data_IF_016076838784
#
_entry.id   IF_016076838784
#
_cell.length_a   1.000
_cell.length_b   1.000
_cell.length_c   1.000
_cell.angle_alpha   90.00
_cell.angle_beta   90.00
_cell.angle_gamma   90.00
#
_symmetry.space_group_name_H-M   'P 1'
#
loop_
_entity.id
_entity.type
_entity.pdbx_description
1 polymer ?
#
# COMPACT_ATOMS: atom_id res chain seq x y z
N UNK A 1 11.50 3.50 -24.07
CA UNK A 1 11.24 2.90 -22.86
C UNK A 1 9.31 2.98 -23.05
N UNK A 2 8.28 2.25 -22.54
CA UNK A 2 7.03 2.20 -22.61
C UNK A 2 6.80 3.24 -21.57
N UNK A 3 5.18 4.01 -21.58
CA UNK A 3 4.95 4.69 -20.20
C UNK A 3 3.81 4.08 -19.60
N UNK A 4 3.66 2.69 -19.99
CA UNK A 4 2.98 1.76 -19.17
C UNK A 4 2.96 1.39 -17.81
N UNK A 5 4.66 1.22 -17.98
CA UNK A 5 5.33 0.46 -16.63
C UNK A 5 6.67 0.96 -16.35
N UNK A 6 6.67 1.28 -15.24
CA UNK A 6 7.82 1.99 -14.47
C UNK A 6 8.42 1.33 -13.24
N UNK A 7 9.64 1.20 -13.91
CA UNK A 7 10.42 0.59 -12.86
C UNK A 7 10.76 1.08 -11.27
N UNK A 8 11.00 0.30 -10.40
CA UNK A 8 10.46 0.96 -9.02
C UNK A 8 12.01 1.54 -9.15
N UNK A 9 13.05 0.89 -9.35
CA UNK A 9 14.66 1.53 -9.27
C UNK A 9 14.66 3.32 -10.18
N UNK A 10 13.81 3.46 -11.09
CA UNK A 10 13.80 4.58 -11.65
C UNK A 10 12.94 5.72 -11.16
N UNK A 11 12.31 5.20 -9.90
CA UNK A 11 10.78 5.98 -9.83
C UNK A 11 11.06 7.04 -8.83
N UNK A 12 10.83 8.11 -9.03
CA UNK A 12 11.36 9.55 -8.14
C UNK A 12 10.33 10.15 -8.16
N UNK A 13 10.54 11.13 -6.77
CA UNK A 13 9.69 12.56 -7.05
C UNK A 13 9.13 13.44 -8.14
N UNK A 14 10.17 13.29 -9.06
CA UNK A 14 10.05 13.91 -10.72
C UNK A 14 8.72 13.08 -11.64
N UNK A 15 8.54 11.89 -11.28
CA UNK A 15 7.53 10.92 -12.08
C UNK A 15 5.98 11.34 -11.23
N UNK A 16 6.19 11.29 -9.46
CA UNK A 16 4.86 11.37 -8.82
C UNK A 16 3.68 11.44 -9.77
N UNK A 17 3.33 12.16 -10.33
CA UNK A 17 2.74 12.61 -11.69
C UNK A 17 1.59 11.18 -11.84
N UNK A 18 2.75 9.95 -12.42
CA UNK A 18 2.15 9.27 -12.92
C UNK A 18 2.55 7.87 -12.42
N UNK A 19 3.54 7.77 -11.34
CA UNK A 19 3.78 6.44 -10.75
C UNK A 19 3.33 6.36 -9.12
N UNK A 20 2.32 7.62 -8.51
CA UNK A 20 2.08 8.16 -7.03
C UNK A 20 3.16 8.37 -6.35
N UNK A 21 2.61 9.13 -5.34
CA UNK A 21 3.62 9.38 -4.08
C UNK A 21 3.93 8.22 -3.42
N UNK A 22 3.80 6.91 -3.33
CA UNK A 22 4.27 5.41 -2.37
C UNK A 22 5.48 5.30 -3.42
N UNK A 23 5.30 5.00 -4.56
CA UNK A 23 6.37 4.52 -5.84
C UNK A 23 7.55 5.66 -5.38
N UNK A 24 6.92 6.69 -5.53
CA UNK A 24 8.16 7.71 -5.74
C UNK A 24 8.94 7.92 -4.19
N UNK A 25 8.30 7.28 -3.42
CA UNK A 25 9.01 7.46 -1.80
C UNK A 25 10.10 6.09 -2.33
N UNK A 26 9.45 5.29 -2.15
CA UNK A 26 9.96 4.35 -1.99
C UNK A 26 11.28 4.03 -2.75
N UNK A 27 11.53 4.61 -4.17
CA UNK A 27 12.41 4.85 -5.36
C UNK A 27 13.38 5.72 -5.17
N UNK A 28 12.86 6.54 -4.41
CA UNK A 28 14.33 7.53 -3.47
C UNK A 28 14.70 7.05 -2.66
N UNK A 29 13.83 6.07 -1.49
CA UNK A 29 14.41 5.49 -0.50
C UNK A 29 15.89 4.42 -1.42
N UNK A 30 15.63 3.44 -1.86
CA UNK A 30 15.99 2.53 -2.73
C UNK A 30 17.23 3.19 -3.49
N UNK A 31 17.57 4.18 -4.23
CA UNK A 31 18.78 4.84 -4.62
C UNK A 31 19.62 5.38 -3.59
N UNK A 32 18.90 5.62 -2.12
CA UNK A 32 19.51 5.90 -1.23
C UNK A 32 20.15 5.07 -0.24
N UNK A 33 20.47 3.70 -0.86
CA UNK A 33 20.52 2.43 -0.66
C UNK A 33 19.75 1.80 0.72
N UNK A 34 18.88 2.19 0.89
CA UNK A 34 17.77 1.43 2.19
C UNK A 34 17.37 0.49 1.23
N UNK A 35 16.69 -0.97 2.14
CA UNK A 35 16.84 -2.49 1.26
C UNK A 35 15.10 -1.98 1.20
N UNK A 36 14.60 -1.77 0.00
CA UNK A 36 13.26 -1.12 -0.39
C UNK A 36 13.11 -2.77 -1.57
N UNK A 37 11.96 -3.56 -1.35
CA UNK A 37 11.68 -4.53 -2.34
C UNK A 37 12.03 -3.85 -3.42
N UNK A 38 12.16 -4.98 -4.47
CA UNK A 38 12.00 -4.52 -6.05
C UNK A 38 10.85 -4.22 -6.37
N UNK A 39 9.97 -4.17 -7.67
CA UNK A 39 9.19 -3.88 -8.37
C UNK A 39 8.83 -2.83 -9.40
N UNK A 40 7.83 -2.49 -10.01
CA UNK A 40 7.31 -2.17 -11.07
C UNK A 40 5.73 -1.62 -10.66
N UNK A 41 5.70 -0.27 -11.33
CA UNK A 41 4.54 0.18 -11.38
C UNK A 41 3.86 0.80 -12.79
N UNK A 42 2.46 -0.26 -12.81
CA UNK A 42 1.56 0.45 -13.84
C UNK A 42 1.03 1.82 -13.47
N UNK A 43 1.70 2.66 -14.46
CA UNK A 43 1.49 3.86 -14.24
C UNK A 43 -0.03 4.32 -14.38
N UNK A 44 -0.54 5.64 -14.25
CA UNK A 44 -1.47 6.05 -14.48
C UNK A 44 -2.17 6.29 -15.76
N UNK A 45 -0.64 6.00 -17.00
CA UNK A 45 -1.03 6.01 -18.43
C UNK A 45 -1.57 4.86 -18.96
N UNK A 46 -1.63 4.02 -18.18
CA UNK A 46 -2.86 2.40 -18.67
C UNK A 46 -3.62 3.15 -18.41
N UNK A 47 -4.72 2.85 -17.74
CA UNK A 47 -6.12 3.95 -17.38
C UNK A 47 -6.62 4.29 -18.52
N UNK A 48 -6.74 5.00 -19.68
CA UNK A 48 -7.32 5.77 -20.34
C UNK A 48 -7.73 4.32 -21.21
N UNK A 49 -6.51 3.57 -21.55
CA UNK A 49 -6.66 2.61 -22.77
C UNK A 49 -7.40 1.23 -21.96
N UNK A 50 -7.65 1.38 -20.69
CA UNK A 50 -8.08 0.27 -20.75
C UNK A 50 -9.49 0.42 -20.00
N UNK A 51 -10.34 1.97 -19.48
CA UNK A 51 -11.56 2.17 -19.40
C UNK A 51 -12.42 2.87 -20.43
N UNK A 52 -11.36 3.09 -21.99
CA UNK A 52 -11.83 3.52 -23.06
C UNK A 52 -13.58 2.60 -23.41
N UNK A 53 -13.02 1.41 -23.34
CA UNK A 53 -14.44 0.19 -23.95
C UNK A 53 -15.56 0.47 -22.88
N UNK A 54 -15.79 1.07 -21.53
CA UNK A 54 -16.67 1.22 -20.75
C UNK A 54 -16.85 2.55 -20.80
N UNK A 55 -16.40 3.68 -21.72
CA UNK A 55 -16.77 4.75 -21.06
C UNK A 55 -18.52 5.03 -21.49
N UNK A 56 -18.60 5.18 -22.76
CA UNK A 56 -20.09 5.32 -23.44
C UNK A 56 -21.17 4.61 -22.40
N UNK A 57 -20.95 3.13 -21.85
CA UNK A 57 -21.48 1.97 -20.97
C UNK A 57 -21.90 3.06 -19.81
N UNK A 58 -20.48 3.83 -19.11
CA UNK A 58 -20.42 4.33 -17.96
C UNK A 58 -21.56 5.43 -17.70
N UNK A 59 -21.54 6.54 -19.22
CA UNK A 59 -21.71 7.26 -19.18
C UNK A 59 -23.63 7.35 -19.45
N UNK A 60 -23.65 6.48 -20.60
CA UNK A 60 -25.50 6.48 -20.08
C UNK A 60 -25.97 5.96 -18.90
N UNK A 61 -25.22 5.28 -18.16
CA UNK A 61 -25.41 4.58 -16.42
C UNK A 61 -25.49 5.49 -15.40
N UNK A 62 -24.54 6.99 -15.59
CA UNK A 62 -24.39 7.76 -14.72
C UNK A 62 -24.99 9.35 -15.13
N UNK A 63 -25.83 9.70 -15.58
CA UNK A 63 -26.39 10.39 -15.52
C UNK A 63 -26.77 11.43 -14.32
N UNK A 64 -26.90 13.06 -14.40
CA UNK A 64 -26.84 14.15 -13.51
C UNK A 64 -27.80 13.52 -12.42
N UNK A 65 -29.11 13.14 -12.93
CA UNK A 65 -29.97 12.69 -12.04
C UNK A 65 -29.97 11.82 -11.08
N UNK A 66 -29.11 10.34 -11.85
CA UNK A 66 -28.41 9.71 -10.62
C UNK A 66 -27.67 9.75 -9.96
N UNK A 67 -26.97 10.64 -10.55
CA UNK A 67 -25.77 11.25 -9.52
C UNK A 67 -26.00 11.68 -8.20
N UNK A 68 -27.22 12.74 -8.34
CA UNK A 68 -28.12 13.73 -7.15
C UNK A 68 -29.01 12.61 -6.49
N UNK A 69 -29.56 11.53 -6.76
CA UNK A 69 -29.79 10.08 -5.99
C UNK A 69 -29.24 9.16 -5.39
N UNK A 70 -29.06 9.45 -4.09
CA UNK A 70 -27.91 8.53 -3.27
C UNK A 70 -28.21 7.26 -3.11
N UNK A 71 -29.68 6.64 -3.72
CA UNK A 71 -29.85 5.66 -3.58
C UNK A 71 -29.73 4.64 -5.14
N UNK A 72 -30.02 5.47 -6.12
CA UNK A 72 -29.48 5.15 -7.38
C UNK A 72 -28.51 5.32 -7.53
N UNK A 73 -27.46 6.30 -7.12
CA UNK A 73 -26.43 6.19 -7.36
C UNK A 73 -25.44 5.24 -6.97
N UNK A 74 -25.65 4.21 -5.41
CA UNK A 74 -24.97 2.93 -5.38
C UNK A 74 -25.03 2.18 -5.88
N UNK A 75 -26.54 1.69 -6.50
CA UNK A 75 -27.07 0.79 -7.44
C UNK A 75 -26.05 0.70 -8.47
N UNK A 76 -25.67 2.25 -9.29
CA UNK A 76 -24.94 2.28 -10.56
C UNK A 76 -23.61 1.76 -9.88
N UNK A 77 -23.12 2.29 -8.74
CA UNK A 77 -21.76 2.43 -8.19
C UNK A 77 -21.25 0.92 -8.38
N UNK A 78 -22.19 0.08 -7.70
CA UNK A 78 -21.75 -1.42 -8.08
C UNK A 78 -21.89 -2.17 -9.64
N UNK A 79 -22.70 -1.59 -10.50
CA UNK A 79 -22.91 -2.31 -11.61
C UNK A 79 -21.35 -1.64 -12.20
N UNK A 80 -20.84 0.12 -12.37
CA UNK A 80 -20.10 0.21 -12.62
C UNK A 80 -18.62 -0.59 -12.12
N UNK A 81 -18.36 -1.04 -10.96
CA UNK A 81 -17.23 -1.63 -10.65
C UNK A 81 -17.45 -3.27 -11.05
N UNK A 82 -18.78 -4.19 -11.49
CA UNK A 82 -18.90 -5.03 -11.96
C UNK A 82 -17.99 -5.02 -13.21
N UNK A 83 -18.44 -3.86 -14.19
CA UNK A 83 -18.21 -3.80 -15.34
C UNK A 83 -16.58 -4.08 -15.37
N UNK A 84 -16.16 -2.87 -14.54
CA UNK A 84 -14.38 -2.40 -14.99
C UNK A 84 -13.88 -4.15 -14.22
N UNK A 85 -13.92 -4.57 -13.09
CA UNK A 85 -13.53 -5.79 -12.84
C UNK A 85 -13.60 -6.95 -13.60
N UNK A 86 -14.49 -7.02 -14.17
CA UNK A 86 -15.13 -7.65 -15.55
C UNK A 86 -13.89 -7.12 -16.71
N UNK A 87 -14.00 -6.41 -17.03
CA UNK A 87 -12.79 -5.74 -18.31
C UNK A 87 -11.44 -6.42 -18.24
N UNK A 88 -11.08 -7.25 -19.42
CA UNK A 88 -9.72 -7.93 -19.52
C UNK A 88 -8.64 -6.50 -19.54
N UNK A 89 -7.50 -6.61 -19.33
CA UNK A 89 -6.33 -5.73 -19.09
C UNK A 89 -6.33 -5.61 -20.87
N UNK A 90 -5.96 -4.19 -21.35
CA UNK A 90 -5.85 -4.31 -22.82
C UNK A 90 -4.40 -5.19 -23.16
N UNK A 91 -4.47 -5.53 -24.38
CA UNK A 91 -3.06 -6.74 -24.94
C UNK A 91 -1.64 -5.89 -24.61
N UNK A 92 -1.73 -4.25 -24.57
CA UNK A 92 -0.59 -3.95 -24.70
C UNK A 92 0.18 -3.87 -23.53
N UNK A 93 -0.56 -3.79 -22.63
CA UNK A 93 -0.55 -3.63 -20.87
C UNK A 93 0.28 -4.90 -20.37
N UNK A 94 -0.99 -6.27 -20.71
CA UNK A 94 -0.72 -7.38 -20.41
C UNK A 94 0.92 -7.99 -21.12
N UNK A 95 1.07 -7.75 -22.34
CA UNK A 95 2.60 -7.80 -22.54
C UNK A 95 3.54 -7.08 -21.79
N UNK A 96 3.28 -5.94 -21.20
CA UNK A 96 4.47 -5.00 -20.36
C UNK A 96 4.29 -5.72 -19.18
N UNK A 97 3.24 -5.94 -18.57
CA UNK A 97 3.47 -6.83 -17.71
C UNK A 97 3.96 -7.94 -17.14
N UNK A 98 4.14 -8.38 -17.98
CA UNK A 98 4.49 -9.43 -18.44
C UNK A 98 6.59 -10.07 -18.58
N UNK A 99 6.55 -8.80 -19.46
CA UNK A 99 8.14 -8.88 -19.40
C UNK A 99 8.95 -7.65 -18.19
N UNK A 100 7.98 -7.11 -17.25
CA UNK A 100 8.15 -6.22 -15.95
C UNK A 100 8.43 -7.87 -15.05
N UNK A 101 7.50 -8.72 -15.22
CA UNK A 101 7.41 -10.08 -14.18
C UNK A 101 8.88 -10.95 -14.53
N UNK A 102 9.12 -10.71 -15.61
CA UNK A 102 10.38 -11.41 -16.09
C UNK A 102 11.61 -10.77 -15.32
N UNK A 103 11.57 -9.07 -14.68
CA UNK A 103 12.43 -8.63 -14.13
C UNK A 103 13.03 -9.20 -12.50
N UNK A 104 11.46 -10.03 -12.15
CA UNK A 104 12.14 -10.36 -11.09
C UNK A 104 11.86 -11.70 -10.93
N UNK A 105 13.02 -12.31 -9.74
CA UNK A 105 13.50 -13.81 -9.53
C UNK A 105 12.06 -14.51 -9.49
N UNK A 106 12.29 -16.10 -9.52
CA UNK A 106 11.51 -16.80 -8.98
C UNK A 106 11.26 -17.00 -7.91
N UNK A 107 11.83 -16.41 -7.00
CA UNK A 107 11.49 -16.18 -4.79
C UNK A 107 10.61 -14.91 -5.34
N UNK A 108 11.18 -13.94 -5.88
CA UNK A 108 10.46 -12.76 -5.94
C UNK A 108 8.91 -12.52 -6.33
N UNK A 109 8.70 -13.44 -7.67
CA UNK A 109 7.79 -13.68 -8.48
C UNK A 109 6.44 -14.70 -7.31
N UNK A 110 6.91 -15.79 -6.58
CA UNK A 110 6.20 -16.57 -6.05
C UNK A 110 4.74 -15.41 -5.18
N UNK A 111 5.36 -14.76 -4.87
CA UNK A 111 4.35 -14.17 -4.08
C UNK A 111 4.30 -12.69 -4.35
N UNK A 112 3.24 -11.63 -4.67
CA UNK A 112 3.68 -10.35 -4.92
C UNK A 112 2.42 -9.66 -3.89
N UNK A 113 2.33 -8.38 -4.08
CA UNK A 113 1.42 -7.40 -3.60
C UNK A 113 1.42 -6.26 -4.54
N UNK A 114 0.19 -6.07 -4.96
CA UNK A 114 -0.49 -4.84 -5.46
C UNK A 114 -0.64 -3.89 -4.71
N UNK A 115 -0.42 -2.31 -4.65
CA UNK A 115 -1.01 -1.20 -3.70
C UNK A 115 -0.95 -0.33 -4.96
N UNK A 116 -2.30 0.38 -4.17
CA UNK A 116 -3.04 1.44 -4.77
C UNK A 116 -2.14 2.85 -4.67
N UNK A 117 -1.30 3.54 -5.35
CA UNK A 117 -0.32 4.69 -5.28
C UNK A 117 -0.91 5.89 -6.03
N UNK A 118 -1.73 6.63 -5.21
CA UNK A 118 -2.12 8.14 -5.76
C UNK A 118 -0.97 8.98 -6.32
N UNK A 119 -1.33 10.11 -6.26
CA UNK A 119 -0.17 11.18 -6.74
C UNK A 119 -0.27 12.09 -5.58
N UNK A 120 -1.52 11.98 -4.59
CA UNK A 120 -1.75 13.00 -3.31
C UNK A 120 -2.32 12.33 -2.25
N UNK A 121 -2.03 12.68 -1.00
CA UNK A 121 -3.35 12.40 -0.46
C UNK A 121 -4.68 12.95 -0.28
N UNK A 122 -4.53 14.09 -1.04
CA UNK A 122 -5.92 14.86 -1.33
C UNK A 122 -6.67 13.93 -2.07
N UNK A 123 -6.12 13.39 -3.30
CA UNK A 123 -6.93 12.13 -4.47
C UNK A 123 -6.93 10.87 -3.85
N UNK A 124 -6.05 10.45 -2.54
CA UNK A 124 -6.87 8.76 -1.73
C UNK A 124 -7.45 9.70 -1.36
N UNK A 125 -7.93 10.71 -0.25
CA UNK A 125 -8.95 10.78 0.32
C UNK A 125 -10.56 11.15 -0.23
N UNK A 126 -10.31 11.44 -1.43
CA UNK A 126 -11.43 11.77 -2.60
C UNK A 126 -12.16 10.25 -3.18
N UNK A 127 -11.35 9.45 -2.63
CA UNK A 127 -11.92 7.76 -2.57
C UNK A 127 -12.61 7.46 -1.65
N UNK A 128 -12.55 8.51 -0.81
CA UNK A 128 -13.48 7.75 0.74
C UNK A 128 -12.64 6.45 1.71
N UNK A 129 -13.47 6.25 2.56
CA UNK A 129 -12.47 5.28 3.53
C UNK A 129 -13.71 4.33 3.07
N UNK A 130 -12.68 2.81 2.53
CA UNK A 130 -12.93 1.48 2.08
C UNK A 130 -12.32 1.45 0.69
N UNK A 131 -11.81 1.75 -0.04
CA UNK A 131 -10.79 1.70 -0.95
C UNK A 131 -10.06 0.59 -0.56
N UNK A 132 -10.18 -0.86 -1.52
CA UNK A 132 -8.85 -1.57 -0.50
C UNK A 132 -7.62 -1.01 -1.58
N UNK A 133 -6.34 -0.86 -0.68
CA UNK A 133 -5.29 0.09 -0.67
C UNK A 133 -4.20 -1.02 -1.31
N UNK A 134 -4.61 -2.24 -0.81
CA UNK A 134 -3.20 -3.50 -1.35
C UNK A 134 -4.67 -4.71 -1.43
N UNK A 135 -3.71 -5.64 -2.01
CA UNK A 135 -4.11 -6.95 -2.43
C UNK A 135 -3.11 -7.52 -2.11
N UNK A 136 -2.87 -8.89 -1.35
CA UNK A 136 -1.91 -9.46 -0.77
C UNK A 136 -1.92 -10.93 -1.88
N UNK A 137 -0.93 -11.42 -1.57
CA UNK A 137 -0.54 -13.19 -2.24
C UNK A 137 -1.00 -13.16 -3.64
N UNK A 138 -0.62 -12.54 -4.13
CA UNK A 138 -0.81 -12.72 -5.83
C UNK A 138 0.31 -13.49 -6.59
N UNK A 139 -0.14 -14.33 -6.98
CA UNK A 139 0.54 -15.49 -8.02
C UNK A 139 0.12 -15.20 -9.61
N UNK A 140 1.18 -15.00 -10.36
CA UNK A 140 0.74 -15.01 -12.23
C UNK A 140 0.46 -13.73 -12.33
N UNK A 141 0.37 -13.72 -13.47
CA UNK A 141 -0.34 -12.80 -13.68
C UNK A 141 -1.81 -12.27 -14.22
N UNK A 142 -2.67 -13.43 -14.14
CA UNK A 142 -4.16 -13.10 -13.94
C UNK A 142 -4.10 -12.53 -12.80
N UNK A 143 -3.42 -12.85 -11.46
CA UNK A 143 -4.18 -12.33 -10.37
C UNK A 143 -3.50 -10.67 -10.01
N UNK A 144 -2.46 -10.51 -11.34
CA UNK A 144 -2.32 -9.06 -11.02
C UNK A 144 -3.11 -8.10 -11.39
N UNK A 145 -3.92 -9.06 -12.82
CA UNK A 145 -4.61 -8.41 -13.57
C UNK A 145 -5.87 -8.12 -13.28
N UNK A 146 -6.65 -9.17 -12.28
CA UNK A 146 -7.42 -8.78 -11.49
C UNK A 146 -7.14 -7.84 -10.62
N UNK A 147 -6.49 -7.94 -9.79
CA UNK A 147 -6.37 -7.12 -8.64
C UNK A 147 -5.81 -5.68 -9.20
N UNK A 148 -5.09 -5.04 -10.29
CA UNK A 148 -5.17 -3.87 -11.01
C UNK A 148 -6.58 -3.63 -11.51
N UNK A 149 -7.18 -4.05 -11.47
CA UNK A 149 -8.89 -4.07 -12.62
C UNK A 149 -9.51 -4.04 -11.29
N UNK A 150 -9.50 -4.25 -9.97
CA UNK A 150 -9.91 -4.40 -9.11
C UNK A 150 -9.72 -2.72 -7.94
N UNK A 151 -8.49 -2.80 -8.30
CA UNK A 151 -8.01 -1.25 -7.54
C UNK A 151 -8.37 0.11 -8.58
N UNK A 152 -8.04 0.07 -9.90
CA UNK A 152 -9.12 1.17 -10.78
C UNK A 152 -10.73 1.18 -10.15
N UNK A 153 -11.43 0.23 -10.24
CA UNK A 153 -12.86 -0.46 -9.94
C UNK A 153 -12.93 0.42 -8.72
N UNK A 154 -12.22 0.00 -7.21
CA UNK A 154 -12.40 1.51 -6.52
C UNK A 154 -12.57 3.19 -6.65
N UNK A 155 -12.17 3.56 -7.57
CA UNK A 155 -12.95 4.66 -7.66
C UNK A 155 -14.04 5.08 -8.33
N UNK A 156 -15.00 3.92 -8.81
CA UNK A 156 -16.22 4.08 -9.00
C UNK A 156 -16.95 4.15 -7.79
N UNK A 157 -16.68 3.98 -6.54
CA UNK A 157 -17.81 4.21 -5.66
C UNK A 157 -18.55 5.17 -5.32
N UNK A 158 -19.59 5.13 -4.92
CA UNK A 158 -20.91 6.34 -5.16
C UNK A 158 -19.90 7.92 -4.58
N UNK A 159 -19.54 8.01 -3.06
CA UNK A 159 -18.65 8.71 -2.66
C UNK A 159 -17.75 9.39 -3.72
N UNK A 160 -16.88 8.90 -4.25
CA UNK A 160 -15.66 9.71 -5.29
C UNK A 160 -16.81 9.98 -6.85
N UNK A 161 -17.41 9.05 -7.20
CA UNK A 161 -18.47 9.55 -8.14
C UNK A 161 -19.13 10.67 -8.17
N UNK A 162 -19.84 11.33 -7.40
CA UNK A 162 -20.42 12.38 -6.52
C UNK A 162 -19.22 13.11 -6.12
N UNK A 163 -17.97 13.39 -5.70
CA UNK A 163 -17.04 14.30 -5.61
C UNK A 163 -16.86 14.81 -7.02
N UNK A 164 -16.82 13.93 -7.67
CA UNK A 164 -15.98 14.28 -9.36
C UNK A 164 -16.92 15.26 -10.10
N UNK A 165 -18.29 14.78 -9.85
CA UNK A 165 -19.24 15.39 -10.46
C UNK A 165 -19.70 16.84 -9.53
N UNK A 166 -19.02 16.99 -8.31
CA UNK A 166 -19.41 18.55 -7.57
C UNK A 166 -18.49 19.01 -8.09
N UNK A 167 -17.30 18.57 -8.21
CA UNK A 167 -16.07 19.50 -8.64
C UNK A 167 -15.76 19.83 -10.01
N UNK A 168 -16.84 18.86 -10.34
CA UNK A 168 -16.53 19.28 -12.64
C UNK A 168 -15.60 18.95 -12.83
N UNK A 169 -14.63 17.22 -12.27
CA UNK A 169 -13.98 16.60 -13.09
C UNK A 169 -14.54 15.60 -13.88
N UNK A 170 -13.89 14.92 -14.65
CA UNK A 170 -14.63 14.17 -15.57
C UNK A 170 -14.77 12.51 -14.74
N UNK A 171 -15.48 11.94 -15.06
CA UNK A 171 -16.12 10.75 -13.98
C UNK A 171 -14.60 9.82 -14.81
N UNK A 172 -14.46 9.59 -15.76
CA UNK A 172 -13.20 9.47 -16.66
C UNK A 172 -11.70 9.43 -16.00
N UNK A 173 -11.54 10.55 -15.54
CA UNK A 173 -10.62 11.03 -15.30
C UNK A 173 -9.41 10.50 -14.07
N UNK A 174 -10.05 9.74 -13.56
CA UNK A 174 -8.77 9.65 -11.88
C UNK A 174 -8.30 8.28 -12.23
N UNK A 175 -7.30 7.86 -12.66
CA UNK A 175 -6.34 7.29 -12.55
C UNK A 175 -5.12 7.29 -10.94
N UNK A 176 -5.20 6.30 -11.09
CA UNK A 176 -3.93 6.07 -9.90
C UNK A 176 -3.18 5.01 -10.05
N UNK A 177 -2.06 4.87 -9.96
CA UNK A 177 -1.10 3.95 -10.53
C UNK A 177 -0.92 2.98 -9.41
N UNK A 178 -0.60 2.00 -9.86
CA UNK A 178 -0.56 0.43 -8.89
C UNK A 178 1.02 -0.13 -9.13
N UNK A 179 1.51 -0.15 -7.78
CA UNK A 179 2.77 -0.19 -7.42
C UNK A 179 2.62 -2.40 -6.88
N UNK A 180 3.66 -2.64 -7.75
CA UNK A 180 3.47 -3.99 -7.86
C UNK A 180 5.21 -4.62 -7.19
N UNK A 181 4.90 -5.46 -6.40
CA UNK A 181 6.29 -5.45 -5.20
C UNK A 181 6.15 -7.09 -5.22
N UNK A 182 7.26 -7.66 -4.72
CA UNK A 182 6.88 -9.44 -3.60
C UNK A 182 6.58 -8.80 -2.88
N UNK A 183 5.98 -9.62 -1.67
CA UNK A 183 5.70 -10.07 -0.56
C UNK A 183 6.91 -10.48 0.02
N UNK A 184 6.96 -9.90 1.46
CA UNK A 184 8.12 -10.30 1.79
C UNK A 184 7.90 -11.35 2.79
N UNK A 185 8.31 -12.03 2.87
CA UNK A 185 7.71 -13.19 4.12
C UNK A 185 8.72 -13.42 5.42
N UNK A 186 7.95 -12.17 6.29
CA UNK A 186 8.05 -11.75 7.28
C UNK A 186 8.39 -12.12 8.73
N UNK A 187 8.97 -12.42 9.25
CA UNK A 187 9.07 -12.84 10.66
C UNK A 187 8.43 -12.24 11.66
N UNK A 188 8.68 -10.78 11.27
CA UNK A 188 8.26 -9.82 12.06
C UNK A 188 7.68 -8.55 11.13
N UNK A 189 6.26 -7.70 10.96
CA UNK A 189 5.64 -6.59 10.69
C UNK A 189 5.51 -5.72 11.09
N UNK A 190 5.62 -4.32 10.48
CA UNK A 190 4.76 -3.46 11.33
C UNK A 190 4.84 -2.09 10.86
N UNK A 191 4.67 -1.03 11.73
CA UNK A 191 4.40 0.13 11.62
C UNK A 191 5.20 1.08 12.21
N UNK A 192 6.18 2.29 11.98
CA UNK A 192 6.72 2.79 12.82
C UNK A 192 6.83 4.69 12.54
N UNK A 193 6.41 4.63 13.52
CA UNK A 193 6.57 6.86 13.63
C UNK A 193 7.28 7.02 14.08
N UNK A 194 8.27 8.51 13.50
CA UNK A 194 9.21 8.59 13.83
C UNK A 194 9.16 10.07 14.93
N UNK A 195 7.85 10.12 15.09
CA UNK A 195 7.51 11.14 16.21
C UNK A 195 6.08 10.31 16.64
N UNK A 196 5.79 10.66 18.22
CA UNK A 196 5.10 9.71 18.40
C UNK A 196 3.55 10.53 18.13
N UNK A 197 2.77 9.55 17.91
CA UNK A 197 1.63 10.10 16.93
C UNK A 197 0.22 10.55 18.25
N UNK A 198 0.53 10.36 19.19
CA UNK A 198 -0.45 10.89 20.06
C UNK A 198 0.23 11.97 20.99
N UNK A 199 1.27 12.12 21.69
CA UNK A 199 1.65 13.10 22.29
C UNK A 199 2.22 14.37 21.21
N UNK A 200 2.61 13.82 20.18
CA UNK A 200 3.39 14.78 19.36
C UNK A 200 5.08 14.82 19.40
N UNK A 201 5.65 14.39 20.65
CA UNK A 201 6.50 14.35 20.59
C UNK A 201 7.86 13.76 19.81
N UNK A 202 8.36 14.90 19.68
CA UNK A 202 9.57 14.54 18.46
C UNK A 202 11.13 13.98 18.79
N UNK A 203 11.37 13.74 19.66
CA UNK A 203 12.30 12.90 20.72
C UNK A 203 11.78 11.76 20.86
N UNK A 204 10.31 11.51 20.71
CA UNK A 204 9.69 9.66 20.98
C UNK A 204 9.32 9.22 19.89
N UNK A 205 9.51 7.86 19.41
CA UNK A 205 9.49 6.88 18.33
C UNK A 205 8.46 5.97 19.02
N UNK A 206 7.33 5.80 18.07
CA UNK A 206 6.52 4.47 18.32
C UNK A 206 6.72 3.62 17.37
N UNK A 207 6.89 2.29 18.06
CA UNK A 207 7.38 0.85 16.58
C UNK A 207 5.63 0.20 17.30
N UNK A 208 4.93 0.10 16.49
CA UNK A 208 3.50 -1.01 16.91
C UNK A 208 4.79 -2.56 15.64
N UNK A 209 4.08 -3.67 16.37
CA UNK A 209 4.91 -4.99 15.73
C UNK A 209 3.59 -5.80 15.36
N UNK A 210 4.16 -6.86 14.88
CA UNK A 210 3.23 -8.39 14.84
C UNK A 210 4.04 -9.15 14.21
N UNK A 211 3.87 -10.82 14.88
CA UNK A 211 4.44 -11.66 14.03
C UNK A 211 3.93 -11.69 12.57
N UNK A 212 4.71 -12.23 11.78
CA UNK A 212 4.11 -12.32 10.00
C UNK A 212 3.86 -11.07 9.68
N UNK A 213 3.24 -11.16 8.29
CA UNK A 213 2.93 -10.14 7.34
C UNK A 213 2.10 -8.91 8.22
N UNK A 214 2.68 -7.80 7.93
CA UNK A 214 1.15 -6.51 7.89
C UNK A 214 -0.02 -6.10 7.93
N UNK A 215 -0.61 -6.30 8.28
CA UNK A 215 -2.03 -6.69 7.91
C UNK A 215 -2.43 -4.40 8.52
N UNK A 216 -3.88 -4.00 7.71
CA UNK A 216 -4.24 -2.96 8.44
C UNK A 216 -4.45 -3.31 9.75
N UNK A 217 -3.53 -2.51 10.82
CA UNK A 217 -4.01 -3.02 11.99
C UNK A 217 -5.43 -2.22 12.84
N UNK A 218 -6.51 -1.62 11.70
CA UNK A 218 -8.07 -1.56 11.78
C UNK A 218 -8.67 -3.04 12.15
N UNK A 219 -8.06 -4.28 11.99
CA UNK A 219 -9.23 -5.33 12.22
C UNK A 219 -8.67 -5.30 14.13
N UNK A 220 -9.72 -5.51 14.95
CA UNK A 220 -9.19 -5.67 16.47
C UNK A 220 -9.09 -7.03 16.52
N UNK A 221 -8.90 -8.05 16.07
CA UNK A 221 -7.87 -9.21 16.05
C UNK A 221 -6.57 -9.66 16.28
N UNK A 222 -6.54 -8.35 15.27
CA UNK A 222 -4.37 -8.56 15.31
C UNK A 222 -3.96 -7.27 15.88
N UNK A 223 -3.61 -7.66 17.77
CA UNK A 223 -3.33 -5.71 18.60
C UNK A 223 -2.23 -6.28 18.46
N UNK A 224 -1.25 -5.40 17.62
CA UNK A 224 0.60 -5.07 17.81
C UNK A 224 0.98 -5.58 19.20
N UNK A 225 2.02 -5.67 19.46
CA UNK A 225 3.13 -5.38 20.33
C UNK A 225 3.38 -3.62 19.95
N UNK A 226 3.55 -2.77 20.99
CA UNK A 226 3.82 -1.42 20.72
C UNK A 226 4.94 -0.95 22.00
N UNK A 227 6.13 -0.39 21.26
CA UNK A 227 6.93 -0.16 21.89
C UNK A 227 7.34 1.63 21.57
N UNK A 228 7.84 2.48 22.64
CA UNK A 228 8.30 3.72 22.80
C UNK A 228 9.89 3.65 22.98
N UNK A 229 10.16 4.81 21.98
CA UNK A 229 12.13 4.37 21.92
C UNK A 229 11.94 6.24 22.21
N UNK A 230 13.04 6.55 22.91
CA UNK A 230 13.44 7.83 23.15
C UNK A 230 14.67 7.89 22.11
N UNK A 231 14.22 8.99 20.97
CA UNK A 231 16.23 8.87 20.53
C UNK A 231 16.79 9.68 20.93
N UNK A 232 16.48 10.56 22.26
CA UNK A 232 17.61 11.39 22.49
C UNK A 232 18.65 10.23 23.69
N UNK A 233 17.89 9.64 24.53
CA UNK A 233 18.45 8.45 25.58
C UNK A 233 18.80 7.27 24.89
N UNK A 234 18.67 7.04 23.22
CA UNK A 234 18.37 5.77 22.61
C UNK A 234 18.31 4.41 23.29
N UNK A 235 16.90 4.67 24.11
CA UNK A 235 16.67 3.27 25.02
C UNK A 235 15.20 3.08 24.80
N UNK A 236 14.48 2.03 25.10
CA UNK A 236 12.88 1.97 24.75
C UNK A 236 12.28 2.04 26.52
N UNK A 237 11.73 2.97 26.51
CA UNK A 237 11.25 3.79 27.64
C UNK A 237 10.12 3.28 28.29
N UNK A 238 8.97 2.38 26.80
CA UNK A 238 7.48 1.68 27.48
C UNK A 238 7.21 0.51 26.38
N UNK A 239 6.58 -0.45 26.94
CA UNK A 239 6.37 -1.89 25.96
C UNK A 239 5.28 -2.38 26.72
N UNK A 240 4.33 -2.53 26.15
CA UNK A 240 2.60 -3.25 25.27
C UNK A 240 3.03 -4.27 25.09
N UNK A 241 2.87 -5.38 25.42
CA UNK A 241 3.44 -6.86 24.53
C UNK A 241 1.73 -7.71 24.53
N UNK A 242 1.56 -7.36 23.19
CA UNK A 242 0.10 -8.44 23.06
C UNK A 242 0.02 -9.58 22.81
N UNK A 243 -0.38 -10.69 23.29
CA UNK A 243 -1.04 -11.83 22.88
C UNK A 243 -1.58 -12.16 21.93
N UNK A 244 -0.52 -12.14 21.01
CA UNK A 244 -0.75 -12.67 19.71
C UNK A 244 -1.07 -14.18 19.46
N UNK A 245 -2.41 -14.44 19.37
CA UNK A 245 -2.76 -16.12 18.90
C UNK A 245 -2.69 -16.29 17.41
N UNK A 246 -2.43 -15.01 16.35
CA UNK A 246 -2.67 -15.88 15.08
C UNK A 246 -1.66 -14.52 14.48
N UNK A 247 -1.00 -15.15 13.02
CA UNK A 247 -0.30 -14.34 12.51
C UNK A 247 -0.57 -14.45 10.86
N UNK A 248 -0.82 -13.87 10.16
CA UNK A 248 -0.22 -13.69 8.46
C UNK A 248 0.86 -14.27 8.03
N UNK A 249 1.10 -14.96 7.38
CA UNK A 249 2.00 -15.53 5.90
C UNK A 249 1.75 -15.99 4.76
N UNK A 250 3.41 -15.86 4.32
CA UNK A 250 2.83 -16.19 2.84
C UNK A 250 2.65 -17.69 2.91
N UNK A 251 1.77 -18.41 2.56
CA UNK A 251 1.95 -19.89 2.37
C UNK A 251 2.82 -20.36 0.66
N UNK A 252 2.99 -21.96 1.10
CA UNK A 252 3.89 -22.71 -0.17
C UNK A 252 3.11 -22.62 -1.30
N UNK A 253 1.80 -21.73 -1.01
CA UNK A 253 1.48 -21.66 -3.03
C UNK A 253 1.74 -19.79 -3.32
N UNK A 254 2.20 -19.46 -2.35
CA UNK A 254 2.15 -17.95 -2.71
C UNK A 254 1.08 -17.40 -2.20
N UNK A 255 -0.28 -17.65 -1.84
CA UNK A 255 -1.29 -17.08 -1.34
C UNK A 255 -1.05 -16.52 0.29
N UNK A 256 -1.79 -15.65 0.70
CA UNK A 256 -1.72 -15.16 2.10
C UNK A 256 -2.89 -16.31 3.01
N UNK A 257 -2.03 -16.56 3.68
CA UNK A 257 -2.55 -17.63 4.80
C UNK A 257 -2.58 -17.06 6.37
N UNK A 258 -3.74 -17.69 7.53
CA UNK A 258 -3.27 -17.38 8.57
C UNK A 258 -2.76 -18.96 9.23
N UNK A 259 -1.87 -18.57 10.23
CA UNK A 259 -1.64 -19.56 10.89
C UNK A 259 -1.27 -18.89 12.34
N UNK A 260 -1.79 -20.64 13.30
CA UNK A 260 -2.02 -19.92 14.39
C UNK A 260 -0.68 -20.08 15.63
N UNK A 261 -0.40 -19.28 16.28
CA UNK A 261 1.31 -19.10 16.55
C UNK A 261 1.03 -19.88 18.30
N UNK A 262 1.73 -20.92 18.25
CA UNK A 262 2.22 -21.66 19.32
C UNK A 262 2.07 -20.98 20.68
N UNK A 263 1.74 -21.84 21.91
CA UNK A 263 1.42 -20.98 23.22
C UNK A 263 2.79 -20.45 23.67
N UNK A 264 4.08 -21.10 23.41
CA UNK A 264 5.62 -21.00 23.68
C UNK A 264 6.28 -19.53 22.82
N UNK A 265 5.28 -18.92 21.64
CA UNK A 265 5.74 -18.12 21.12
C UNK A 265 4.45 -16.66 21.34
N UNK A 266 3.76 -17.70 22.08
CA UNK A 266 2.35 -16.17 22.16
C UNK A 266 2.93 -14.91 23.33
N UNK A 267 3.40 -15.44 24.24
CA UNK A 267 4.10 -14.33 25.04
C UNK A 267 5.60 -13.61 25.08
N UNK A 268 5.72 -14.42 23.99
CA UNK A 268 7.32 -13.53 23.39
C UNK A 268 7.01 -12.37 22.53
N UNK A 269 8.07 -10.61 22.60
CA UNK A 269 7.82 -9.79 22.01
C UNK A 269 7.65 -10.25 20.56
N UNK A 270 7.19 -9.87 19.64
CA UNK A 270 7.52 -10.03 17.85
C UNK A 270 8.71 -9.12 17.57
N UNK A 271 9.33 -8.45 18.44
CA UNK A 271 10.69 -8.02 18.34
C UNK A 271 11.56 -7.97 19.84
N UNK A 272 12.79 -8.21 19.59
CA UNK A 272 13.58 -8.24 20.39
C UNK A 272 14.26 -6.54 20.56
N UNK A 273 14.70 -6.15 21.60
CA UNK A 273 15.02 -5.21 21.78
C UNK A 273 15.97 -4.54 21.05
N UNK A 274 17.22 -5.42 20.52
CA UNK A 274 18.36 -5.04 19.44
C UNK A 274 16.95 -4.67 18.11
N UNK A 275 16.32 -5.07 17.36
CA UNK A 275 15.51 -5.30 16.37
C UNK A 275 14.85 -3.45 16.49
N UNK A 276 14.44 -3.34 17.94
CA UNK A 276 13.32 -2.01 18.16
C UNK A 276 14.73 -1.19 17.91
N UNK A 277 15.95 -1.20 18.43
CA UNK A 277 16.93 -0.26 18.02
C UNK A 277 17.41 -0.15 16.82
N UNK A 278 18.01 -1.31 15.90
CA UNK A 278 17.68 -1.39 14.75
C UNK A 278 16.52 -0.67 13.87
N UNK A 279 15.36 -0.68 13.93
CA UNK A 279 14.14 0.16 13.19
C UNK A 279 14.22 1.50 13.62
N UNK A 280 14.66 1.75 15.16
CA UNK A 280 14.78 3.71 15.27
C UNK A 280 16.09 3.92 14.83
N UNK A 281 17.01 3.69 14.87
CA UNK A 281 18.38 4.01 14.04
C UNK A 281 17.58 4.18 12.48
N UNK A 282 17.01 3.27 12.03
CA UNK A 282 16.45 3.18 10.19
C UNK A 282 15.51 4.53 9.81
N UNK A 283 14.31 4.55 11.14
CA UNK A 283 13.45 5.45 10.84
C UNK A 283 14.08 7.34 11.52
N UNK A 284 15.19 6.94 12.19
CA UNK A 284 16.34 8.61 12.31
C UNK A 284 16.50 8.60 10.65
N UNK A 285 17.03 7.87 9.91
CA UNK A 285 17.67 8.16 8.81
C UNK A 285 16.88 8.29 7.80
N UNK A 286 15.55 7.24 7.55
CA UNK A 286 14.34 8.06 6.60
C UNK A 286 13.75 9.36 7.03
N UNK A 287 13.74 9.65 8.72
CA UNK A 287 13.46 11.27 9.09
C UNK A 287 14.13 12.27 8.30
N UNK A 288 15.78 11.83 8.68
CA UNK A 288 16.35 12.92 8.28
C UNK A 288 16.45 13.00 6.59
N UNK A 289 16.31 11.80 5.76
CA UNK A 289 16.21 11.78 4.37
C UNK A 289 15.11 12.50 3.99
N UNK A 290 14.26 12.59 3.92
CA UNK A 290 13.01 13.44 3.96
C UNK A 290 12.84 14.74 4.76
N UNK A 291 13.53 14.89 5.59
CA UNK A 291 13.15 15.90 6.96
C UNK A 291 11.97 16.22 7.49
N UNK A 292 11.20 15.71 7.29
CA UNK A 292 10.10 15.36 8.08
C UNK A 292 9.68 14.07 9.14
N UNK A 293 8.91 14.07 10.00
CA UNK A 293 8.49 13.19 10.47
C UNK A 293 7.98 12.18 9.76
N UNK A 294 8.22 10.56 9.98
CA UNK A 294 7.49 9.68 9.00
C UNK A 294 6.73 8.94 9.24
N UNK A 295 5.83 7.84 9.12
CA UNK A 295 4.91 6.92 8.90
C UNK A 295 5.52 6.02 7.96
N UNK A 296 6.51 4.82 8.89
CA UNK A 296 6.77 4.36 8.19
C UNK A 296 6.44 2.33 7.70
N UNK A 297 5.95 1.99 7.17
CA UNK A 297 5.75 0.38 7.05
C UNK A 297 7.18 -0.33 6.70
N UNK A 298 6.85 -1.39 7.77
CA UNK A 298 8.43 -2.71 7.87
C UNK A 298 8.03 -3.68 7.73
N UNK A 299 9.07 -4.67 6.97
CA UNK A 299 9.08 -5.89 7.70
C UNK A 299 10.71 -6.04 7.73
N UNK A 300 10.72 -7.81 8.61
CA UNK A 300 11.61 -8.21 9.05
C UNK A 300 11.75 -9.67 8.60
N UNK A 301 13.52 -10.17 7.78
CA UNK A 301 13.36 -11.10 7.45
C UNK A 301 14.84 -11.33 8.21
N UNK A 302 14.88 -12.76 8.81
CA UNK A 302 16.25 -13.26 8.88
C UNK A 302 17.39 -11.75 9.79
N UNK A 303 16.78 -11.00 10.48
CA UNK A 303 17.15 -9.66 10.96
C UNK A 303 17.78 -8.43 10.07
N UNK A 304 17.17 -8.82 8.43
CA UNK A 304 17.19 -7.19 7.48
C UNK A 304 15.60 -6.76 7.82
N UNK A 305 15.96 -5.57 7.94
CA UNK A 305 14.71 -4.50 7.60
C UNK A 305 14.43 -4.22 6.46
N UNK A 306 13.37 -4.46 5.65
CA UNK A 306 12.80 -4.04 4.68
C UNK A 306 12.01 -3.04 4.37
N UNK A 307 11.93 -1.95 4.40
CA UNK A 307 11.05 -0.32 3.92
C UNK A 307 10.23 -1.13 2.95
N UNK A 308 8.51 -1.11 3.49
CA UNK A 308 7.75 -1.41 2.81
C UNK A 308 6.81 -0.28 2.15
N UNK A 309 7.00 1.19 3.00
CA UNK A 309 6.14 2.26 2.47
C UNK A 309 7.27 3.22 3.38
N UNK A 310 6.91 4.52 3.16
CA UNK A 310 7.63 5.58 4.07
C UNK A 310 6.60 6.64 3.23
N UNK A 311 6.14 7.61 4.35
CA UNK A 311 4.98 8.60 4.12
C UNK A 311 5.09 9.97 4.97
N UNK A 312 5.37 11.00 4.58
CA UNK A 312 4.98 12.35 6.34
C UNK A 312 4.01 11.75 7.18
N UNK A 313 4.35 11.96 8.28
CA UNK A 313 3.11 12.41 9.27
C UNK A 313 2.45 13.39 9.28
N UNK A 314 0.85 13.17 8.96
CA UNK A 314 0.12 14.60 8.78
C UNK A 314 0.07 15.03 10.20
N UNK A 315 0.56 16.32 10.12
CA UNK A 315 -0.36 17.05 11.91
C UNK A 315 -1.67 16.29 11.59
N UNK A 316 -1.99 15.79 12.77
CA UNK A 316 -3.44 15.45 13.20
C UNK A 316 -3.70 17.38 14.03
N UNK A 317 -4.50 17.64 13.36
CA UNK A 317 -5.16 18.74 13.63
C UNK A 317 -5.96 18.71 15.05
N UNK A 318 -5.70 18.27 16.21
CA UNK A 318 -6.64 19.03 17.23
C UNK A 318 -7.82 19.20 16.87
#
# INVERSE_FOLDING_TARGET
>A
MSQLIHPLSLASQANTNFIGSKAAALGELKRAGLNVPNGFVVTTYAYPDFIAPLQEKIRARLTDDVIMDPAELEGSATEIREWIQAQPLPDSLRAELASALETLDNAERASLIARSSPASDDLATSFGAGVARAYLGLVGIDEIERAIARSWSALWNSRAMYYRWRKKIAQTEPAFAVLVQPMIRADSAGVLYTQHPMSGDPDEMQIKSVFGLSVPITSARFRPDEFVFDKSKNEITDRDIADQTVKLMVGTDGHVEEQVISETEVEAPSLNDAQVGELAALGQQIEKFFNAPQDIEWAIVDDKIFVLQARPMGMRNS
#
